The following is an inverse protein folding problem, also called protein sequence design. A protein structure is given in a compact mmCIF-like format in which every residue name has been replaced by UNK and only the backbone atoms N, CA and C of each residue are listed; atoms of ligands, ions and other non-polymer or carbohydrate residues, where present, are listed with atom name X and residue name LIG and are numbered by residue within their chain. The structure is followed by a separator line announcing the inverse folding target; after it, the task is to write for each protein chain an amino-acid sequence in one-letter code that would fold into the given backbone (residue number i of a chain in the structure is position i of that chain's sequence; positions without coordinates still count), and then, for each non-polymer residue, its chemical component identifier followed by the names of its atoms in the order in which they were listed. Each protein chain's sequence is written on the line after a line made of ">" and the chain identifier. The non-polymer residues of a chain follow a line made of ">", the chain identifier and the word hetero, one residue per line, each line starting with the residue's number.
data_IF_277941401424
#
_entry.id   IF_277941401424
#
_cell.length_a   1.000
_cell.length_b   1.000
_cell.length_c   1.000
_cell.angle_alpha   90.00
_cell.angle_beta   90.00
_cell.angle_gamma   90.00
#
_symmetry.space_group_name_H-M   'P 1'
#
loop_
_entity.id
_entity.type
_entity.pdbx_description
1 polymer ?
#
# COMPACT_ATOMS: atom_id res chain seq x y z
N UNK A 1 -3.37 -1.15 -31.63
CA UNK A 1 -3.35 -0.99 -30.23
C UNK A 1 -4.33 0.10 -29.97
N UNK A 2 -5.39 0.21 -29.95
CA UNK A 2 -6.27 1.79 -29.31
C UNK A 2 -5.99 2.04 -28.00
N UNK A 3 -6.23 3.78 -27.93
CA UNK A 3 -6.02 4.35 -26.81
C UNK A 3 -6.03 3.34 -25.37
N UNK A 4 -7.71 2.60 -25.64
CA UNK A 4 -8.55 2.66 -24.65
C UNK A 4 -7.88 1.04 -24.54
N UNK A 5 -7.61 0.04 -25.28
CA UNK A 5 -6.98 -1.59 -25.29
C UNK A 5 -5.70 -0.96 -24.16
N UNK A 6 -5.13 0.06 -24.85
CA UNK A 6 -3.68 0.07 -24.32
C UNK A 6 -3.96 0.64 -22.60
N UNK A 7 -4.84 1.24 -22.45
CA UNK A 7 -4.66 1.88 -21.10
C UNK A 7 -5.46 0.34 -20.11
N UNK A 8 -6.36 -0.44 -20.71
CA UNK A 8 -6.83 -1.49 -19.59
C UNK A 8 -5.60 -2.36 -19.86
N UNK A 9 -5.14 -2.69 -20.47
CA UNK A 9 -3.92 -3.88 -20.67
C UNK A 9 -2.79 -3.32 -19.79
N UNK A 10 -2.39 -2.41 -19.83
CA UNK A 10 -1.62 -1.62 -18.69
C UNK A 10 -2.18 -1.89 -17.53
N UNK A 11 -3.24 -0.92 -16.92
CA UNK A 11 -4.07 -1.20 -15.93
C UNK A 11 -4.02 -2.34 -15.91
N UNK A 12 -4.86 -3.74 -15.61
CA UNK A 12 -4.43 -5.26 -15.38
C UNK A 12 -3.38 -5.70 -15.59
N UNK A 13 -2.26 -5.53 -16.57
CA UNK A 13 -0.44 -5.65 -16.03
C UNK A 13 -0.40 -5.34 -14.52
N UNK A 14 0.01 -4.20 -14.86
CA UNK A 14 0.58 -3.61 -13.07
C UNK A 14 -0.20 -3.98 -11.89
N UNK A 15 -1.85 -4.08 -12.19
CA UNK A 15 -2.11 -4.49 -11.03
C UNK A 15 -2.19 -5.79 -10.65
N UNK A 16 -1.76 -6.26 -11.76
CA UNK A 16 -1.69 -8.53 -11.76
C UNK A 16 0.02 -8.42 -10.92
N UNK A 17 0.85 -7.88 -11.67
CA UNK A 17 2.05 -7.52 -10.71
C UNK A 17 2.17 -7.18 -9.47
N UNK A 18 1.63 -6.09 -9.66
CA UNK A 18 1.33 -5.30 -7.65
C UNK A 18 0.72 -6.35 -6.58
N UNK A 19 -0.44 -7.08 -7.16
CA UNK A 19 -0.70 -8.07 -6.24
C UNK A 19 -0.22 -9.26 -6.15
N UNK A 20 0.70 -9.84 -7.20
CA UNK A 20 2.12 -10.74 -6.89
C UNK A 20 2.74 -10.60 -6.30
N UNK A 21 3.31 -9.19 -6.38
CA UNK A 21 4.81 -9.12 -5.54
C UNK A 21 4.11 -8.31 -3.98
N UNK A 22 2.97 -7.92 -3.90
CA UNK A 22 2.38 -8.36 -2.23
C UNK A 22 2.27 -9.41 -1.94
N UNK A 23 2.24 -10.64 -2.08
CA UNK A 23 2.13 -12.05 -1.95
C UNK A 23 3.42 -12.32 -1.14
N UNK A 24 4.82 -11.53 -1.36
CA UNK A 24 6.20 -11.60 -0.72
C UNK A 24 5.81 -10.75 1.06
N UNK A 25 4.89 -9.87 0.93
CA UNK A 25 4.68 -9.58 2.21
C UNK A 25 4.29 -10.68 3.78
N UNK A 26 4.73 -10.29 4.75
CA UNK A 26 4.60 -11.05 5.82
C UNK A 26 3.80 -10.90 7.33
N UNK A 27 3.06 -9.50 6.50
CA UNK A 27 2.06 -8.76 7.43
C UNK A 27 0.51 -9.45 6.87
N UNK A 28 -0.16 -9.50 7.36
CA UNK A 28 -1.64 -9.78 6.96
C UNK A 28 -2.42 -8.20 5.83
N UNK A 29 -2.93 -8.71 5.18
CA UNK A 29 -3.07 -7.76 4.25
C UNK A 29 -4.00 -7.15 4.77
N UNK A 30 -4.57 -6.82 5.99
CA UNK A 30 -5.67 -5.91 6.46
C UNK A 30 -4.60 -4.95 7.07
N UNK A 31 -4.13 -5.60 7.86
CA UNK A 31 -2.86 -5.04 8.35
C UNK A 31 -2.26 -4.12 7.78
N UNK A 32 -1.54 -4.21 6.44
CA UNK A 32 -0.69 -3.72 5.67
C UNK A 32 -1.71 -2.56 4.73
N UNK A 33 -2.57 -2.83 4.63
CA UNK A 33 -3.40 -1.96 4.16
C UNK A 33 -3.95 -0.87 5.50
N UNK A 34 -3.94 -0.72 6.11
CA UNK A 34 -4.49 0.27 7.65
C UNK A 34 -2.72 0.88 7.67
N UNK A 35 -1.72 0.98 8.03
CA UNK A 35 -0.66 1.11 8.13
C UNK A 35 -0.24 1.94 6.92
N UNK A 36 -0.79 1.20 5.63
CA UNK A 36 -0.46 2.15 4.59
C UNK A 36 -1.37 3.44 4.43
N UNK A 37 -2.63 3.17 4.74
CA UNK A 37 -3.48 5.00 4.92
C UNK A 37 -3.26 5.09 5.76
N UNK A 38 -2.54 5.14 6.78
CA UNK A 38 -2.37 6.53 8.08
C UNK A 38 -0.63 6.84 7.66
N UNK A 39 -0.06 5.66 6.75
CA UNK A 39 1.51 6.49 6.04
C UNK A 39 1.50 7.41 5.15
N UNK A 40 0.23 7.51 4.02
CA UNK A 40 0.02 8.51 2.94
C UNK A 40 -0.95 9.60 3.41
N UNK A 41 -2.33 9.36 4.45
CA UNK A 41 -3.08 10.05 4.43
C UNK A 41 -3.06 10.81 6.06
N UNK A 42 -2.04 10.30 6.72
CA UNK A 42 -2.11 10.87 8.12
C UNK A 42 -2.87 10.01 9.37
N UNK A 43 -3.70 10.38 10.60
CA UNK A 43 -4.44 10.03 11.09
C UNK A 43 -5.46 9.95 11.00
N UNK A 44 -6.53 8.69 11.41
CA UNK A 44 -7.79 8.07 11.19
C UNK A 44 -8.16 7.21 12.44
N UNK A 45 -9.29 7.58 12.38
CA UNK A 45 -10.20 6.58 13.24
C UNK A 45 -11.05 4.94 12.72
N UNK A 46 -10.96 4.17 13.48
CA UNK A 46 -11.27 3.18 12.97
C UNK A 46 -12.55 3.29 11.91
N UNK A 47 -13.64 4.06 11.90
CA UNK A 47 -14.52 4.28 10.86
C UNK A 47 -14.35 4.61 9.62
N UNK A 48 -13.11 5.32 9.30
CA UNK A 48 -12.93 6.40 8.50
C UNK A 48 -11.58 5.00 7.50
N UNK A 49 -11.37 4.31 8.33
CA UNK A 49 -10.39 2.68 8.28
C UNK A 49 -11.34 1.90 7.64
N UNK A 50 -12.23 1.52 8.20
CA UNK A 50 -13.51 0.44 7.93
C UNK A 50 -13.93 1.37 6.14
N UNK A 51 -14.27 2.50 6.39
CA UNK A 51 -14.79 3.26 4.95
C UNK A 51 -13.73 2.69 3.83
N UNK A 52 -12.52 3.33 4.07
CA UNK A 52 -11.47 3.26 3.04
C UNK A 52 -10.88 1.65 2.95
N UNK A 53 -11.38 0.41 3.25
CA UNK A 53 -11.27 -0.45 3.63
C UNK A 53 -12.20 -1.57 2.48
N UNK A 54 -13.34 -0.63 2.79
CA UNK A 54 -14.83 -1.25 2.57
C UNK A 54 -14.85 -2.49 3.19
N UNK A 55 -15.19 -2.74 4.43
CA UNK A 55 -15.00 -3.32 5.31
C UNK A 55 -16.24 -2.88 6.98
N UNK A 56 -16.70 -3.69 7.21
CA UNK A 56 -17.06 -3.98 8.50
C UNK A 56 -16.46 -3.20 9.75
N UNK A 57 -17.18 -1.71 10.30
CA UNK A 57 -16.51 -1.40 11.49
C UNK A 57 -16.29 -2.54 12.55
N UNK A 58 -16.57 -3.75 12.85
CA UNK A 58 -16.03 -4.99 13.60
C UNK A 58 -14.64 -5.56 13.29
N UNK A 59 -14.67 -5.95 11.94
CA UNK A 59 -13.62 -6.27 10.89
C UNK A 59 -12.42 -5.51 11.07
N UNK A 60 -12.58 -3.75 10.95
CA UNK A 60 -11.73 -3.13 10.87
C UNK A 60 -11.05 -2.91 12.68
N UNK A 61 -12.03 -2.62 13.59
CA UNK A 61 -11.54 -2.70 14.50
C UNK A 61 -11.03 -4.04 15.40
N UNK A 62 -11.21 -5.16 14.89
CA UNK A 62 -10.20 -6.03 15.59
C UNK A 62 -8.91 -6.48 14.83
N UNK A 63 -9.08 -5.53 13.31
CA UNK A 63 -7.28 -5.33 13.02
C UNK A 63 -6.49 -4.23 13.84
N UNK A 64 -7.46 -3.07 13.79
CA UNK A 64 -6.98 -2.07 15.23
C UNK A 64 -6.02 -2.18 16.07
N UNK A 65 -7.03 -3.29 16.98
CA UNK A 65 -7.07 -3.94 18.35
C UNK A 65 -5.46 -4.93 18.12
N UNK A 66 -5.43 -5.76 16.80
CA UNK A 66 -4.22 -6.58 16.60
C UNK A 66 -2.75 -5.23 16.26
N UNK A 67 -3.05 -4.22 15.76
CA UNK A 67 -2.04 -3.29 15.61
C UNK A 67 -1.69 -2.15 17.12
N UNK A 68 -2.73 -2.10 17.70
CA UNK A 68 -2.14 -1.50 19.07
C UNK A 68 -1.51 -2.68 19.65
N UNK A 69 -1.62 -3.38 19.77
CA UNK A 69 -1.03 -4.70 20.26
C UNK A 69 0.30 -5.09 19.73
N UNK A 70 0.69 -4.76 18.75
CA UNK A 70 1.77 -4.67 18.28
C UNK A 70 2.88 -3.40 18.20
N UNK A 71 1.99 -2.37 18.67
CA UNK A 71 2.95 -1.27 18.81
C UNK A 71 3.00 -0.39 17.13
N UNK A 72 2.25 -0.78 16.50
CA UNK A 72 2.58 -0.48 15.47
C UNK A 72 1.51 0.75 14.90
N UNK A 73 0.37 0.86 15.72
CA UNK A 73 -0.28 1.92 15.43
C UNK A 73 -0.36 2.65 17.27
N UNK A 74 -0.59 3.79 17.78
CA UNK A 74 -1.13 4.21 18.69
C UNK A 74 -2.57 5.37 18.87
N UNK A 75 -3.35 5.15 19.62
CA UNK A 75 -4.71 5.83 19.71
C UNK A 75 -4.83 7.03 20.41
N UNK A 76 -5.01 7.78 20.02
CA UNK A 76 -5.33 9.62 20.78
C UNK A 76 -6.26 9.91 20.90
N UNK A 77 -7.08 10.79 21.84
CA UNK A 77 -8.41 10.94 21.24
C UNK A 77 -8.92 12.33 20.34
N UNK A 78 -9.56 12.29 19.98
CA UNK A 78 -10.04 13.21 19.03
C UNK A 78 -10.49 14.11 19.34
N UNK A 79 -9.75 15.60 18.82
CA UNK A 79 -9.78 16.95 19.34
C UNK A 79 -11.53 17.47 19.39
N UNK A 80 -11.95 17.17 18.63
CA UNK A 80 -13.42 17.56 18.47
C UNK A 80 -14.27 16.60 18.93
N UNK A 81 -13.94 15.28 19.26
CA UNK A 81 -15.27 14.59 20.19
C UNK A 81 -14.42 13.40 20.80
N UNK A 82 -13.97 13.53 21.78
CA UNK A 82 -13.50 12.87 23.07
C UNK A 82 -13.91 11.36 23.06
N UNK A 83 -15.06 11.08 22.34
CA UNK A 83 -15.79 9.63 22.07
C UNK A 83 -14.93 8.59 21.38
N UNK A 84 -14.33 9.60 19.85
CA UNK A 84 -13.56 8.77 19.02
C UNK A 84 -12.17 9.17 19.56
N UNK A 85 -11.22 7.97 18.72
CA UNK A 85 -9.68 8.33 18.86
C UNK A 85 -8.91 7.94 17.70
N UNK A 86 -7.87 8.62 17.51
CA UNK A 86 -7.42 8.97 16.33
C UNK A 86 -6.32 7.83 16.38
N UNK A 87 -5.99 7.05 15.25
CA UNK A 87 -5.12 5.92 15.75
C UNK A 87 -3.95 6.78 14.47
N UNK A 88 -2.76 7.06 15.62
CA UNK A 88 -1.37 7.26 14.65
C UNK A 88 -0.44 6.25 14.23
N UNK A 89 0.23 6.29 13.40
CA UNK A 89 1.54 5.31 13.26
C UNK A 89 2.30 5.36 14.35
N UNK A 90 2.77 4.85 14.76
CA UNK A 90 4.20 4.59 15.20
C UNK A 90 5.37 4.28 14.08
N UNK A 91 6.78 4.71 15.05
CA UNK A 91 7.70 4.46 14.29
C UNK A 91 7.79 2.81 14.11
N UNK A 92 7.67 2.01 15.03
CA UNK A 92 7.49 0.49 14.69
C UNK A 92 6.56 0.36 13.56
N UNK A 93 5.52 1.22 13.61
CA UNK A 93 4.61 0.60 12.21
C UNK A 93 5.16 0.73 11.18
N UNK A 94 5.64 2.44 11.14
CA UNK A 94 6.63 2.63 9.65
C UNK A 94 7.76 1.92 9.57
N UNK A 95 8.82 1.20 10.75
CA UNK A 95 9.46 0.54 10.10
C UNK A 95 9.56 -0.63 9.60
N UNK A 96 8.19 -1.01 9.98
CA UNK A 96 7.47 -2.74 9.49
C UNK A 96 6.93 -2.17 8.52
N UNK A 97 6.86 -1.69 7.95
CA UNK A 97 6.28 -0.56 6.51
C UNK A 97 7.44 -0.96 5.54
N UNK A 98 8.53 -0.21 6.02
CA UNK A 98 9.98 -0.57 5.27
C UNK A 98 10.33 -2.02 5.26
N UNK A 99 10.40 -2.61 6.19
CA UNK A 99 10.76 -4.03 6.00
C UNK A 99 9.93 -4.82 4.75
N UNK A 100 8.67 -4.62 4.95
CA UNK A 100 7.33 -5.28 3.60
C UNK A 100 8.23 -4.57 2.58
N UNK A 101 8.01 -3.40 2.27
CA UNK A 101 8.80 -2.76 0.75
C UNK A 101 10.24 -3.21 0.71
N UNK A 102 11.38 -3.50 1.70
CA UNK A 102 12.69 -4.34 1.22
C UNK A 102 12.26 -5.89 0.66
N UNK A 103 11.41 -6.94 1.60
CA UNK A 103 11.23 -7.69 1.09
C UNK A 103 10.64 -7.61 -0.45
N UNK A 104 9.67 -6.93 -1.04
CA UNK A 104 9.03 -6.74 -2.12
C UNK A 104 10.11 -6.72 -3.27
N UNK A 105 10.92 -5.51 -2.88
CA UNK A 105 11.85 -5.01 -3.77
C UNK A 105 13.12 -6.34 -4.28
N UNK A 106 14.10 -6.52 -3.01
CA UNK A 106 14.23 -8.34 -3.08
C UNK A 106 13.60 -9.16 -4.19
N UNK A 107 12.58 -9.23 -3.90
CA UNK A 107 12.05 -10.64 -4.30
C UNK A 107 11.45 -10.23 -5.78
N UNK A 108 10.94 -8.94 -6.16
CA UNK A 108 11.00 -8.10 -7.78
C UNK A 108 12.39 -8.46 -8.36
N UNK A 109 12.96 -7.97 -7.58
CA UNK A 109 14.64 -7.69 -8.17
C UNK A 109 15.27 -9.07 -8.42
N UNK A 110 14.87 -10.09 -7.67
CA UNK A 110 15.59 -11.62 -8.29
C UNK A 110 14.93 -11.38 -9.45
N UNK A 111 13.49 -11.90 -9.48
CA UNK A 111 12.60 -12.09 -10.33
C UNK A 111 12.94 -11.44 -11.40
N UNK A 112 13.34 -9.88 -11.81
CA UNK A 112 14.10 -9.55 -13.10
C UNK A 112 15.42 -9.70 -13.00
N UNK A 113 16.16 -10.05 -12.13
CA UNK A 113 17.58 -10.16 -12.58
C UNK A 113 17.55 -12.28 -13.11
N UNK A 114 16.76 -12.60 -13.32
CA UNK A 114 16.34 -14.43 -13.46
C UNK A 114 15.49 -13.94 -14.38
N UNK A 115 14.72 -13.35 -14.88
CA UNK A 115 13.62 -13.58 -16.27
C UNK A 115 13.74 -12.59 -17.24
N UNK A 116 14.85 -11.47 -17.14
CA UNK A 116 15.22 -10.66 -18.31
C UNK A 116 16.37 -10.50 -18.48
N UNK A 117 16.42 -9.82 -19.87
CA UNK A 117 18.04 -10.07 -20.25
C UNK A 117 18.29 -8.35 -20.24
N UNK A 118 19.36 -7.92 -20.69
CA UNK A 118 19.67 -6.35 -20.39
C UNK A 118 19.25 -5.61 -21.62
N UNK A 119 18.64 -6.00 -22.65
CA UNK A 119 17.59 -5.12 -23.13
C UNK A 119 16.27 -4.77 -22.70
N UNK A 120 15.63 -5.99 -21.95
CA UNK A 120 14.72 -6.18 -21.64
C UNK A 120 14.62 -5.00 -20.05
N UNK A 121 15.74 -5.21 -18.91
CA UNK A 121 15.93 -4.43 -18.20
C UNK A 121 15.81 -3.02 -18.59
N UNK A 122 17.01 -2.37 -19.22
CA UNK A 122 16.34 -1.25 -19.99
C UNK A 122 15.35 -0.67 -20.72
N UNK A 123 14.76 -1.19 -20.86
CA UNK A 123 13.60 -0.99 -21.71
C UNK A 123 12.39 -0.86 -20.49
N UNK A 124 12.20 -1.73 -19.33
CA UNK A 124 11.36 -1.36 -17.64
C UNK A 124 12.02 -0.48 -17.42
N UNK A 125 13.41 0.25 -17.29
CA UNK A 125 13.62 1.17 -16.27
C UNK A 125 13.43 2.45 -17.60
N UNK A 126 13.64 2.40 -18.71
CA UNK A 126 12.78 3.72 -19.41
C UNK A 126 11.46 3.76 -19.81
N UNK A 127 10.52 2.68 -18.81
CA UNK A 127 9.12 2.97 -18.46
C UNK A 127 8.71 3.57 -17.71
N UNK A 128 9.03 3.34 -16.41
CA UNK A 128 9.52 3.82 -15.26
C UNK A 128 8.91 5.33 -14.96
N UNK A 129 9.34 6.10 -15.41
CA UNK A 129 9.08 7.65 -15.30
C UNK A 129 7.80 7.75 -16.41
N UNK A 130 8.05 7.58 -17.45
CA UNK A 130 6.00 7.32 -18.04
C UNK A 130 5.00 6.95 -17.50
N UNK A 131 5.13 5.66 -16.41
CA UNK A 131 4.19 5.66 -15.02
C UNK A 131 3.94 6.28 -14.19
N UNK A 132 5.29 7.25 -13.61
CA UNK A 132 5.43 8.08 -13.09
C UNK A 132 4.72 8.92 -13.07
N UNK A 133 4.65 10.07 -14.40
CA UNK A 133 3.95 10.98 -14.83
C UNK A 133 2.69 10.53 -14.86
N UNK A 134 2.12 9.56 -15.66
CA UNK A 134 0.56 9.22 -15.79
C UNK A 134 0.10 8.97 -14.29
N UNK A 135 0.84 8.95 -13.13
CA UNK A 135 0.06 8.59 -11.92
C UNK A 135 0.40 9.94 -11.22
N UNK A 136 1.00 10.89 -11.55
CA UNK A 136 0.59 11.98 -10.92
C UNK A 136 -0.09 13.27 -11.89
N UNK A 137 -0.25 12.27 -13.08
CA UNK A 137 -1.25 13.34 -13.71
C UNK A 137 -3.07 13.19 -13.23
N UNK A 138 -3.24 11.84 -13.01
CA UNK A 138 -3.95 11.16 -12.44
C UNK A 138 -4.60 11.95 -11.63
N UNK A 139 -3.86 11.34 -10.23
CA UNK A 139 -4.10 12.34 -8.98
C UNK A 139 -4.26 13.86 -8.68
N UNK A 140 -3.79 14.76 -9.77
CA UNK A 140 -4.04 15.95 -9.74
C UNK A 140 -5.14 16.08 -10.56
N UNK A 141 -6.11 15.18 -10.63
CA UNK A 141 -7.41 15.56 -11.41
C UNK A 141 -8.33 15.19 -10.73
#
# INVERSE_FOLDING_TARGET
>A
MDDKQLAEELRLTIGGLVRTVRAADTMPPGESAVLGYLDRGGPLTTAEIAQQRGVTHQSAAKTVKDLLARNFVRAEAHPGDGRKFLLHLTQAGRDRLADERRRRADWLGAAINTVLDADERRTLEAALPLLSRLSTHLHGT
#
